data_IF_129716061477
#
_entry.id   IF_129716061477
#
_cell.length_a   1.000
_cell.length_b   1.000
_cell.length_c   1.000
_cell.angle_alpha   90.00
_cell.angle_beta   90.00
_cell.angle_gamma   90.00
#
_symmetry.space_group_name_H-M   'P 1'
#
loop_
_entity.id
_entity.type
_entity.pdbx_description
1 polymer ?
#
# COMPACT_ATOMS: atom_id res chain seq x y z
N UNK A 1 -1.82 -48.86 29.46
CA UNK A 1 -1.56 -47.44 30.04
C UNK A 1 -1.05 -46.32 28.36
N UNK A 2 -2.12 -45.41 28.11
CA UNK A 2 -2.13 -45.35 26.86
C UNK A 2 -0.81 -43.99 27.25
N UNK A 3 -0.28 -43.95 25.94
CA UNK A 3 1.00 -42.87 25.58
C UNK A 3 0.39 -42.39 24.13
N UNK A 4 -0.22 -40.90 24.65
CA UNK A 4 -1.09 -40.59 22.96
C UNK A 4 0.49 -39.76 21.97
N UNK A 5 0.33 -40.14 21.00
CA UNK A 5 0.84 -40.15 19.61
C UNK A 5 0.11 -38.51 19.40
N UNK A 6 1.43 -37.34 19.69
CA UNK A 6 1.19 -36.23 19.22
C UNK A 6 1.77 -36.04 17.94
N UNK A 7 0.88 -36.62 16.89
CA UNK A 7 1.53 -35.94 15.61
C UNK A 7 1.30 -34.56 15.34
N UNK A 8 2.06 -33.61 15.01
CA UNK A 8 2.32 -32.12 14.62
C UNK A 8 2.24 -32.41 13.34
N UNK A 9 0.93 -32.56 12.74
CA UNK A 9 0.88 -32.05 11.23
C UNK A 9 1.74 -30.66 10.85
N UNK A 10 2.73 -31.00 10.59
CA UNK A 10 3.30 -29.60 9.76
C UNK A 10 2.52 -29.16 8.70
N UNK A 11 1.46 -28.25 8.55
CA UNK A 11 0.54 -27.85 7.54
C UNK A 11 1.65 -27.08 6.47
N UNK A 12 2.53 -27.94 5.60
CA UNK A 12 3.33 -27.58 4.52
C UNK A 12 2.15 -26.38 3.52
N UNK A 13 2.74 -25.36 3.76
CA UNK A 13 1.97 -24.02 2.81
C UNK A 13 2.32 -23.75 1.67
N UNK A 14 2.85 -24.74 0.80
CA UNK A 14 2.94 -25.11 -0.47
C UNK A 14 2.29 -24.55 -1.18
N UNK A 15 1.99 -22.88 -1.05
CA UNK A 15 1.61 -22.59 -2.54
C UNK A 15 0.00 -21.23 -2.49
N UNK A 16 0.24 -20.34 -1.35
CA UNK A 16 -0.68 -19.53 -1.18
C UNK A 16 0.32 -18.31 -1.15
N UNK A 17 -0.31 -17.30 -2.33
CA UNK A 17 0.52 -15.98 -2.74
C UNK A 17 0.24 -15.20 -1.55
N UNK A 18 1.76 -14.56 -0.77
CA UNK A 18 1.30 -13.77 0.37
C UNK A 18 0.27 -12.58 0.86
N UNK A 19 -0.51 -12.42 -0.35
CA UNK A 19 -1.92 -11.81 -0.05
C UNK A 19 -2.99 -12.65 0.71
N UNK A 20 -2.85 -14.04 0.01
CA UNK A 20 -4.51 -14.79 0.47
C UNK A 20 -3.78 -14.81 1.98
N UNK A 21 -2.42 -14.72 2.24
CA UNK A 21 -1.97 -15.29 4.00
C UNK A 21 -2.78 -14.25 4.56
N UNK A 22 -2.42 -12.86 4.21
CA UNK A 22 -2.89 -11.31 5.05
C UNK A 22 -4.37 -11.24 4.83
N UNK A 23 -4.91 -11.76 3.60
CA UNK A 23 -6.43 -11.57 3.88
C UNK A 23 -6.91 -12.73 4.91
N UNK A 24 -6.63 -13.79 4.80
CA UNK A 24 -6.83 -15.05 6.32
C UNK A 24 -6.36 -14.40 7.50
N UNK A 25 -5.85 -14.03 7.67
CA UNK A 25 -4.96 -13.03 9.17
C UNK A 25 -6.10 -12.48 9.39
N UNK A 26 -6.01 -11.12 8.44
CA UNK A 26 -7.02 -9.84 8.74
C UNK A 26 -8.41 -10.24 9.01
N UNK A 27 -9.08 -11.48 8.45
CA UNK A 27 -10.27 -12.22 8.64
C UNK A 27 -10.24 -12.88 9.80
N UNK A 28 -9.17 -13.39 9.86
CA UNK A 28 -9.40 -14.28 11.77
C UNK A 28 -9.24 -13.08 12.65
N UNK A 29 -8.42 -12.06 12.58
CA UNK A 29 -8.44 -10.91 13.44
C UNK A 29 -10.23 -10.19 13.80
N UNK A 30 -10.72 -10.34 12.82
CA UNK A 30 -12.09 -9.38 12.61
C UNK A 30 -12.80 -10.10 13.28
N UNK A 31 -13.20 -11.49 13.13
CA UNK A 31 -13.54 -12.59 13.61
C UNK A 31 -13.70 -13.01 14.87
N UNK A 32 -12.25 -12.67 15.94
CA UNK A 32 -11.91 -12.71 16.78
C UNK A 32 -12.79 -11.46 17.80
N UNK A 33 -12.94 -10.20 17.28
CA UNK A 33 -13.66 -9.40 17.32
C UNK A 33 -15.05 -8.68 17.34
N UNK A 34 -15.86 -9.99 17.00
CA UNK A 34 -17.09 -9.66 16.93
C UNK A 34 -17.53 -9.12 15.85
N UNK A 35 -16.98 -7.92 15.13
CA UNK A 35 -17.34 -7.23 14.00
C UNK A 35 -18.08 -7.68 12.90
N UNK A 36 -19.41 -8.20 12.85
CA UNK A 36 -20.19 -9.13 11.57
C UNK A 36 -20.91 -8.02 11.06
N UNK A 37 -20.36 -6.91 10.14
CA UNK A 37 -21.27 -6.42 8.73
C UNK A 37 -22.44 -6.56 8.43
N UNK A 38 -23.39 -5.99 8.71
CA UNK A 38 -24.81 -5.37 8.03
C UNK A 38 -24.82 -4.12 8.38
N UNK A 39 -23.41 -3.34 7.74
CA UNK A 39 -23.65 -1.77 8.19
C UNK A 39 -23.51 -1.69 6.22
N UNK A 40 -24.91 -0.94 6.31
CA UNK A 40 -24.90 0.22 5.05
C UNK A 40 -24.15 1.60 5.20
N UNK A 41 -22.96 1.12 4.80
CA UNK A 41 -22.04 2.47 5.18
C UNK A 41 -22.15 3.94 4.23
N UNK A 42 -22.61 4.83 4.84
CA UNK A 42 -22.93 5.80 4.44
C UNK A 42 -21.53 7.27 4.78
N UNK A 43 -20.66 6.98 4.06
CA UNK A 43 -19.03 7.62 4.51
C UNK A 43 -18.99 8.56 5.27
N UNK A 44 -19.97 9.79 4.37
CA UNK A 44 -19.84 11.58 4.80
C UNK A 44 -20.41 11.25 6.31
N UNK A 45 -20.95 10.72 6.96
CA UNK A 45 -21.57 10.96 8.29
C UNK A 45 -20.80 10.35 9.41
N UNK A 46 -20.32 9.19 9.15
CA UNK A 46 -19.84 7.78 10.57
C UNK A 46 -18.17 8.25 10.62
N UNK A 47 -17.65 9.44 10.21
CA UNK A 47 -16.44 10.20 10.25
C UNK A 47 -16.52 10.41 11.68
N UNK A 48 -17.78 11.05 12.43
CA UNK A 48 -18.00 11.32 13.61
C UNK A 48 -18.07 10.07 14.31
N UNK A 49 -18.07 9.03 14.16
CA UNK A 49 -18.62 8.04 15.37
C UNK A 49 -17.04 6.63 15.12
N UNK A 50 -16.04 6.91 15.23
CA UNK A 50 -14.85 6.42 15.27
C UNK A 50 -14.51 6.93 16.78
N UNK A 51 -14.96 6.12 18.02
CA UNK A 51 -13.80 7.31 19.12
C UNK A 51 -12.57 6.38 18.99
N UNK A 52 -11.82 5.50 18.45
CA UNK A 52 -10.59 5.26 18.32
C UNK A 52 -9.84 5.43 16.36
N UNK A 53 -8.59 6.17 16.22
CA UNK A 53 -8.36 6.57 15.21
C UNK A 53 -7.80 4.84 14.75
N UNK A 54 -7.68 4.31 15.39
CA UNK A 54 -6.99 3.10 14.74
C UNK A 54 -8.28 2.50 14.08
N UNK A 55 -9.28 2.21 14.91
CA UNK A 55 -10.49 1.64 14.16
C UNK A 55 -11.11 2.29 12.45
N UNK A 56 -11.31 3.39 12.72
CA UNK A 56 -11.34 4.39 11.38
C UNK A 56 -10.78 3.65 10.40
N UNK A 57 -9.23 3.27 10.70
CA UNK A 57 -8.27 3.79 9.87
C UNK A 57 -8.18 1.94 9.24
N UNK A 58 -8.55 0.99 10.27
CA UNK A 58 -8.92 -0.49 9.47
C UNK A 58 -10.24 -0.61 8.80
N UNK A 59 -11.15 0.70 9.24
CA UNK A 59 -12.49 0.03 8.47
C UNK A 59 -11.79 0.38 6.99
N UNK A 60 -10.90 1.76 6.95
CA UNK A 60 -10.74 2.26 5.45
C UNK A 60 -9.86 1.25 5.01
N UNK A 61 -8.94 0.42 5.55
CA UNK A 61 -7.83 -0.44 5.15
C UNK A 61 -9.00 -1.72 4.23
N UNK A 62 -10.05 -2.03 4.79
CA UNK A 62 -11.06 -2.87 4.79
C UNK A 62 -11.96 -2.43 3.59
N UNK A 63 -12.21 -0.93 3.30
CA UNK A 63 -13.21 -0.59 2.19
C UNK A 63 -12.14 -0.31 1.31
N UNK A 64 -11.04 -0.10 0.95
CA UNK A 64 -9.65 -0.51 -0.54
C UNK A 64 -10.04 -2.20 -0.79
N UNK A 65 -10.58 -2.86 0.39
CA UNK A 65 -10.85 -4.37 -0.57
C UNK A 65 -12.15 -4.52 -1.30
N UNK A 66 -13.02 -3.23 -1.20
CA UNK A 66 -14.38 -3.13 -1.39
C UNK A 66 -14.72 -3.17 -3.37
N UNK A 67 -15.96 -4.32 -3.85
CA UNK A 67 -15.67 -4.39 -5.39
C UNK A 67 -16.06 -3.27 -5.53
N UNK A 68 -16.80 -1.93 -5.17
CA UNK A 68 -17.43 -0.54 -5.84
C UNK A 68 -15.74 0.20 -5.95
N UNK A 69 -15.96 0.73 -7.32
CA UNK A 69 -14.67 1.76 -7.45
C UNK A 69 -14.50 2.67 -6.71
N UNK A 70 -16.54 3.24 -6.76
CA UNK A 70 -16.38 4.82 -5.67
C UNK A 70 -15.91 4.76 -4.17
N UNK A 71 -15.98 3.86 -3.60
CA UNK A 71 -16.06 3.14 -2.44
C UNK A 71 -14.50 3.26 -2.24
N UNK A 72 -13.86 2.70 -2.34
CA UNK A 72 -12.37 2.69 -2.81
C UNK A 72 -11.71 4.15 -2.76
N UNK A 73 -12.11 4.92 -3.97
CA UNK A 73 -11.73 6.37 -4.01
C UNK A 73 -11.86 6.85 -2.57
N UNK A 74 -13.21 6.98 -2.04
CA UNK A 74 -13.40 7.80 -1.39
C UNK A 74 -12.77 7.14 -0.10
N UNK A 75 -12.70 5.97 0.31
CA UNK A 75 -11.46 5.54 0.83
C UNK A 75 -9.87 5.72 0.84
N UNK A 76 -9.63 5.85 -0.08
CA UNK A 76 -8.34 6.01 -0.19
C UNK A 76 -8.07 7.84 -0.27
N UNK A 77 -9.29 8.43 -0.42
CA UNK A 77 -9.06 9.98 -0.25
C UNK A 77 -8.88 10.58 1.39
N UNK A 78 -9.58 9.47 2.06
CA UNK A 78 -10.02 9.86 3.76
C UNK A 78 -8.24 9.00 4.41
N UNK A 79 -7.44 8.26 4.11
CA UNK A 79 -6.73 8.21 4.42
C UNK A 79 -5.36 9.09 4.10
N UNK A 80 -5.16 9.51 2.73
CA UNK A 80 -4.60 10.06 2.17
C UNK A 80 -4.65 11.92 3.45
N UNK A 81 -5.72 12.37 3.60
CA UNK A 81 -6.02 13.22 4.46
C UNK A 81 -5.69 12.67 5.40
N UNK A 82 -6.18 11.36 6.57
CA UNK A 82 -5.58 11.51 7.43
C UNK A 82 -4.13 11.10 8.04
N UNK A 83 -3.24 10.58 6.81
CA UNK A 83 -1.81 10.61 6.70
C UNK A 83 -1.30 12.37 6.62
N UNK A 84 -1.93 13.18 6.53
CA UNK A 84 -1.24 14.49 6.56
C UNK A 84 -2.07 15.13 7.87
N UNK A 85 -2.39 14.69 8.68
CA UNK A 85 -3.49 15.78 9.69
C UNK A 85 -2.32 14.93 10.83
N UNK A 86 -1.26 14.48 10.77
CA UNK A 86 -0.26 14.09 11.48
C UNK A 86 -1.21 12.88 12.81
N UNK A 87 -0.85 11.86 12.03
CA UNK A 87 -1.37 10.26 12.75
C UNK A 87 0.04 9.78 13.82
N UNK A 88 -0.41 9.32 14.07
CA UNK A 88 0.49 8.67 15.25
C UNK A 88 1.91 7.72 15.15
N UNK A 89 2.97 7.89 14.76
CA UNK A 89 4.07 7.23 14.54
C UNK A 89 4.01 5.68 14.15
N UNK A 90 3.50 5.49 15.57
CA UNK A 90 3.38 3.99 16.05
C UNK A 90 2.68 3.35 15.43
N UNK A 91 0.94 3.51 14.92
CA UNK A 91 0.14 3.37 13.97
C UNK A 91 0.98 3.15 12.97
N UNK A 92 1.48 3.77 12.37
CA UNK A 92 2.08 4.00 10.86
C UNK A 92 2.50 3.02 10.31
N UNK A 93 3.73 2.67 11.59
CA UNK A 93 4.59 1.63 11.42
C UNK A 93 4.19 0.19 11.47
N UNK A 94 2.91 0.04 12.12
CA UNK A 94 1.99 -1.32 12.35
C UNK A 94 0.98 -1.80 10.57
N UNK A 95 1.24 -0.48 10.48
CA UNK A 95 0.39 -0.72 9.01
C UNK A 95 0.98 -0.58 8.01
N UNK A 96 2.38 0.31 7.94
CA UNK A 96 2.99 0.31 6.81
C UNK A 96 2.90 -0.43 5.30
N UNK A 97 3.32 -1.82 6.01
CA UNK A 97 3.33 -2.71 4.84
C UNK A 97 2.28 -3.05 3.68
N UNK A 98 1.15 -3.10 4.63
CA UNK A 98 -0.38 -3.56 4.23
C UNK A 98 -0.80 -2.58 3.49
N UNK A 99 0.06 -1.16 3.70
CA UNK A 99 -1.01 -0.19 2.70
C UNK A 99 -0.11 0.10 1.79
N UNK A 100 1.40 -0.42 1.76
CA UNK A 100 2.18 -0.13 0.44
C UNK A 100 2.31 -1.00 -0.63
N UNK A 101 1.86 -2.56 -0.04
CA UNK A 101 0.87 -3.34 -0.20
C UNK A 101 -0.78 -3.14 -1.26
N UNK A 102 -1.40 -2.53 -0.64
CA UNK A 102 -2.81 -2.14 -1.26
C UNK A 102 -2.59 -1.21 -2.23
N UNK A 103 -2.02 0.04 -2.07
CA UNK A 103 -1.49 1.23 -2.62
C UNK A 103 -0.86 0.88 -4.49
N UNK A 104 0.31 -0.25 -3.72
CA UNK A 104 1.19 -0.74 -5.18
C UNK A 104 -0.64 -1.96 -6.59
N UNK A 105 -1.52 -2.16 -5.99
CA UNK A 105 -2.06 -3.07 -6.34
C UNK A 105 -3.06 -1.88 -7.36
N UNK A 106 -3.35 -0.88 -6.68
CA UNK A 106 -4.43 0.31 -7.22
C UNK A 106 -3.29 1.02 -8.23
N UNK A 107 -2.20 0.88 -8.15
CA UNK A 107 -1.38 1.56 -9.06
C UNK A 107 -1.28 0.54 -10.35
N UNK A 108 -1.19 -0.84 -10.20
CA UNK A 108 -0.81 -2.21 -10.86
C UNK A 108 -1.96 -2.39 -11.98
N UNK A 109 -3.49 -1.88 -11.17
CA UNK A 109 -4.72 -2.49 -11.93
C UNK A 109 -6.00 -1.26 -11.29
N UNK A 110 -5.79 -0.39 -10.41
CA UNK A 110 -6.70 0.56 -10.19
C UNK A 110 -7.00 2.01 -11.60
N UNK A 111 -8.23 2.69 -11.03
CA UNK A 111 -8.88 3.70 -11.67
C UNK A 111 -7.50 4.99 -11.83
N UNK A 112 -7.39 5.48 -12.78
CA UNK A 112 -6.53 6.62 -13.05
C UNK A 112 -6.77 7.80 -11.38
N UNK A 113 -7.29 7.54 -10.91
CA UNK A 113 -7.97 8.58 -9.73
C UNK A 113 -7.45 7.69 -8.53
N UNK A 114 -7.70 6.22 -8.39
CA UNK A 114 -7.15 5.32 -7.12
C UNK A 114 -5.35 5.65 -7.20
N UNK A 115 -5.02 5.21 -8.82
CA UNK A 115 -3.94 5.32 -8.63
C UNK A 115 -2.86 6.68 -7.96
N UNK A 116 -3.79 7.84 -8.31
CA UNK A 116 -2.96 9.08 -8.18
C UNK A 116 -2.68 8.72 -6.22
N UNK A 117 -4.24 8.29 -5.92
CA UNK A 117 -4.23 8.14 -4.43
C UNK A 117 -2.89 7.73 -3.47
N UNK A 118 -3.32 6.42 -4.33
CA UNK A 118 -2.03 5.63 -4.03
C UNK A 118 -0.49 6.18 -4.13
N UNK A 119 -0.42 6.11 -5.53
CA UNK A 119 1.18 7.05 -5.39
C UNK A 119 1.37 8.46 -4.14
N UNK A 120 0.13 8.96 -3.93
CA UNK A 120 0.51 9.79 -3.17
C UNK A 120 1.06 9.27 -1.63
N UNK A 121 0.13 8.26 -0.95
CA UNK A 121 -0.26 7.86 -0.35
C UNK A 121 1.36 6.95 0.11
N UNK A 122 1.71 6.33 -1.18
CA UNK A 122 3.15 5.54 -0.48
C UNK A 122 4.46 6.50 -0.30
N UNK A 123 4.29 7.48 -0.80
CA UNK A 123 5.46 8.51 -0.76
C UNK A 123 5.15 9.24 0.20
N UNK A 124 3.84 9.60 1.42
CA UNK A 124 3.72 10.27 2.64
C UNK A 124 4.20 9.11 3.41
N UNK A 125 3.87 7.78 3.42
CA UNK A 125 4.07 6.62 4.42
C UNK A 125 5.65 6.54 4.08
N UNK A 126 6.20 6.72 3.16
CA UNK A 126 7.99 6.41 2.71
C UNK A 126 8.32 7.74 3.68
N UNK A 127 7.73 8.85 3.96
CA UNK A 127 8.60 10.07 4.48
C UNK A 127 8.11 10.21 5.94
N UNK A 128 6.85 9.67 6.23
CA UNK A 128 6.71 9.88 7.70
C UNK A 128 7.30 8.47 8.15
N UNK A 129 7.58 6.99 7.88
CA UNK A 129 8.10 6.32 8.25
C UNK A 129 9.68 6.29 8.85
N UNK A 130 9.84 5.54 9.91
CA UNK A 130 11.45 5.86 10.59
C UNK A 130 12.37 4.55 10.43
N UNK A 131 11.29 3.77 9.94
CA UNK A 131 11.75 2.13 9.65
C UNK A 131 12.58 2.45 8.53
N UNK A 132 14.43 2.46 8.32
CA UNK A 132 14.94 2.46 7.00
C UNK A 132 14.36 1.09 5.97
N UNK A 133 14.30 -0.12 6.70
CA UNK A 133 14.40 -1.45 5.67
C UNK A 133 12.97 -1.68 5.34
N UNK A 134 11.76 -1.32 6.00
CA UNK A 134 10.68 -1.15 5.29
C UNK A 134 10.50 -0.10 4.45
N UNK A 135 10.98 0.35 4.56
CA UNK A 135 11.05 1.73 3.64
C UNK A 135 12.12 1.76 2.19
N UNK A 136 12.92 0.79 2.33
CA UNK A 136 14.22 0.21 1.66
C UNK A 136 13.31 -1.04 0.48
N UNK A 137 12.58 -1.97 1.36
CA UNK A 137 11.63 -2.55 0.88
C UNK A 137 10.34 -2.28 0.16
N UNK A 138 9.63 -0.87 0.67
CA UNK A 138 8.80 -0.46 -0.24
C UNK A 138 9.56 0.62 -1.62
N UNK A 139 10.50 0.57 -1.60
CA UNK A 139 11.58 1.19 -2.72
C UNK A 139 11.53 0.30 -4.13
N UNK A 140 11.98 -1.16 -3.31
CA UNK A 140 11.82 -1.89 -4.47
C UNK A 140 10.94 -2.65 -5.46
N UNK A 141 9.92 -2.71 -4.29
CA UNK A 141 8.42 -2.84 -4.45
C UNK A 141 7.97 -1.93 -5.70
N UNK A 142 7.88 -0.49 -5.06
CA UNK A 142 7.87 0.55 -6.02
C UNK A 142 8.42 0.48 -7.37
N UNK A 143 9.64 0.26 -7.60
CA UNK A 143 10.58 0.11 -8.75
C UNK A 143 10.00 -0.94 -9.16
N UNK A 144 10.03 -2.48 -8.97
CA UNK A 144 9.03 -3.49 -9.50
C UNK A 144 7.83 -3.11 -10.31
N UNK A 145 7.39 -2.39 -9.86
CA UNK A 145 5.95 -2.14 -10.21
C UNK A 145 5.50 -1.44 -11.26
N UNK A 146 6.90 -0.20 -11.07
CA UNK A 146 6.47 0.66 -12.83
C UNK A 146 7.50 -0.02 -13.62
N UNK A 147 8.58 -0.68 -13.60
CA UNK A 147 8.98 -1.68 -14.45
C UNK A 147 8.20 -2.50 -15.44
N UNK A 148 7.25 -3.37 -14.55
CA UNK A 148 6.46 -4.52 -15.30
C UNK A 148 5.49 -3.79 -15.67
N UNK A 149 4.64 -1.97 -15.45
CA UNK A 149 3.89 -1.72 -15.63
C UNK A 149 3.47 -0.61 -16.67
N UNK A 150 5.10 -0.76 -17.57
CA UNK A 150 4.81 0.18 -18.70
C UNK A 150 4.28 1.86 -18.36
N UNK A 151 5.32 2.77 -18.34
CA UNK A 151 5.31 4.24 -17.69
C UNK A 151 4.64 5.08 -19.39
N UNK A 152 3.33 4.01 -19.71
CA UNK A 152 2.95 4.91 -20.57
C UNK A 152 2.42 6.45 -20.75
N UNK A 153 1.74 6.38 -19.04
CA UNK A 153 1.09 7.74 -18.49
C UNK A 153 2.01 8.32 -17.81
N UNK A 154 2.91 9.40 -18.30
CA UNK A 154 3.54 10.62 -17.94
C UNK A 154 2.49 11.14 -16.96
N UNK A 155 2.74 10.68 -15.65
CA UNK A 155 1.79 11.18 -14.56
C UNK A 155 2.67 12.16 -13.52
N UNK A 156 2.48 13.41 -13.49
CA UNK A 156 3.58 13.78 -12.24
C UNK A 156 3.59 13.44 -10.95
N UNK A 157 2.12 12.30 -10.64
CA UNK A 157 2.04 11.96 -9.22
C UNK A 157 3.22 10.35 -9.24
N UNK A 158 3.74 9.99 -10.39
CA UNK A 158 4.31 8.74 -10.26
C UNK A 158 5.52 9.10 -10.33
N UNK A 159 6.34 10.39 -11.55
CA UNK A 159 7.68 11.18 -10.69
C UNK A 159 7.82 11.40 -9.75
N UNK A 160 6.81 12.17 -8.64
CA UNK A 160 6.88 12.49 -7.47
C UNK A 160 6.73 11.47 -6.45
N UNK A 161 6.42 10.19 -6.36
CA UNK A 161 6.51 9.00 -5.73
C UNK A 161 7.39 8.34 -5.74
N UNK A 162 8.33 8.38 -7.27
CA UNK A 162 9.18 7.53 -7.42
C UNK A 162 10.47 8.54 -6.67
N UNK A 163 10.91 10.04 -7.06
CA UNK A 163 11.56 10.53 -6.40
C UNK A 163 11.94 10.67 -4.80
N UNK A 164 10.61 10.61 -4.10
CA UNK A 164 10.00 10.62 -2.44
C UNK A 164 10.20 8.90 -2.27
N UNK A 165 10.09 8.10 -2.81
CA UNK A 165 10.49 6.94 -2.24
C UNK A 165 11.77 6.76 -2.23
N UNK A 166 13.00 6.86 -3.31
CA UNK A 166 13.76 6.64 -3.57
C UNK A 166 14.59 7.47 -2.74
N UNK A 167 14.35 8.96 -2.82
CA UNK A 167 15.43 9.89 -1.78
C UNK A 167 15.30 9.09 0.33
N UNK A 168 14.02 8.72 0.33
CA UNK A 168 13.95 7.76 1.44
C UNK A 168 14.41 5.86 1.72
N UNK A 169 14.67 5.69 0.77
CA UNK A 169 14.55 4.62 0.31
C UNK A 169 15.95 3.83 -0.46
N UNK A 170 16.53 4.50 -0.53
CA UNK A 170 17.81 4.10 -1.59
C UNK A 170 18.81 4.04 -0.37
N UNK A 171 19.66 2.61 -0.72
CA UNK A 171 20.36 2.66 0.63
C UNK A 171 21.97 3.02 -0.15
N UNK A 172 22.09 3.69 -1.55
CA UNK A 172 23.35 3.77 -1.81
C UNK A 172 23.37 4.73 -3.28
N UNK A 173 24.33 5.35 -3.62
CA UNK A 173 24.16 6.02 -4.88
C UNK A 173 23.97 5.25 -6.13
N UNK A 174 24.42 4.43 -6.03
CA UNK A 174 23.76 3.59 -7.26
C UNK A 174 22.49 3.23 -7.39
N UNK A 175 21.87 3.16 -6.82
CA UNK A 175 20.35 2.89 -6.34
C UNK A 175 19.57 4.26 -6.88
N UNK A 176 20.13 5.39 -6.45
CA UNK A 176 19.80 6.64 -6.61
C UNK A 176 20.31 7.03 -7.94
N UNK A 177 21.40 6.81 -8.77
CA UNK A 177 21.62 6.93 -9.78
C UNK A 177 20.62 6.26 -10.88
N UNK A 178 20.27 4.81 -10.71
CA UNK A 178 19.41 4.67 -11.56
C UNK A 178 18.09 4.97 -11.98
N UNK A 179 17.09 5.52 -10.94
CA UNK A 179 16.43 5.84 -10.60
C UNK A 179 16.24 7.66 -11.31
N UNK A 180 17.38 8.11 -11.08
CA UNK A 180 17.74 9.11 -11.64
C UNK A 180 17.31 8.99 -13.15
N UNK A 181 18.30 8.14 -13.72
CA UNK A 181 18.36 7.74 -15.26
C UNK A 181 16.59 7.56 -15.76
N UNK A 182 16.20 6.51 -15.01
CA UNK A 182 14.84 6.16 -15.30
C UNK A 182 14.05 8.14 -15.43
N UNK A 183 14.33 8.44 -14.10
CA UNK A 183 12.95 9.83 -13.97
C UNK A 183 13.25 10.73 -15.64
N UNK A 184 14.52 10.42 -15.57
CA UNK A 184 15.12 11.48 -17.32
C UNK A 184 15.08 10.86 -18.10
N UNK A 185 14.94 9.40 -18.60
CA UNK A 185 14.02 9.04 -19.59
C UNK A 185 12.60 9.06 -19.76
N UNK A 186 11.51 9.41 -18.67
CA UNK A 186 10.60 9.59 -18.58
C UNK A 186 10.22 10.95 -19.00
N UNK A 187 11.01 11.40 -18.66
CA UNK A 187 11.01 13.23 -18.94
C UNK A 187 11.51 13.44 -20.41
N UNK A 188 12.60 13.02 -20.86
CA UNK A 188 12.99 13.35 -21.90
C UNK A 188 13.60 12.23 -22.62
N UNK A 189 12.55 11.03 -22.87
CA UNK A 189 12.33 10.27 -24.03
C UNK A 189 13.22 10.69 -25.36
N UNK A 190 14.27 10.11 -25.06
CA UNK A 190 15.33 10.70 -26.55
C UNK A 190 14.25 10.82 -27.73
N UNK A 191 14.67 12.07 -28.79
CA UNK A 191 13.88 11.69 -30.12
C UNK A 191 14.72 10.83 -31.30
N UNK A 192 15.09 9.72 -30.55
CA UNK A 192 15.81 8.30 -31.11
C UNK A 192 15.09 7.99 -31.94
N UNK A 193 14.55 7.80 -32.61
CA UNK A 193 13.74 7.04 -34.09
C UNK A 193 13.16 7.31 -35.05
N UNK A 194 13.08 8.49 -35.07
CA UNK A 194 12.80 8.76 -36.73
C UNK A 194 14.00 10.27 -37.42
N UNK A 195 14.95 8.80 -38.18
CA UNK A 195 15.85 9.28 -39.33
C UNK A 195 15.46 7.90 -40.09
#
# INVERSE_FOLDING_TARGET
>A
MDTGSLEQEAITFAGMKKSDLFLADVNTQLKSKNVTTDIKVDISSNVKVANDKEEAFYLMMMMMLECRASVREEALSTILKALTLNIEQKFVEMNFVTLVYQCLHFIKKGSPIEMKQATHIIGLLSMITTSVEKVHEAYEDVLNAFSQGGLKSKTLEILGCLAVVTFFGASNSDETESVMKLLWDIINPGIDSSV
#
